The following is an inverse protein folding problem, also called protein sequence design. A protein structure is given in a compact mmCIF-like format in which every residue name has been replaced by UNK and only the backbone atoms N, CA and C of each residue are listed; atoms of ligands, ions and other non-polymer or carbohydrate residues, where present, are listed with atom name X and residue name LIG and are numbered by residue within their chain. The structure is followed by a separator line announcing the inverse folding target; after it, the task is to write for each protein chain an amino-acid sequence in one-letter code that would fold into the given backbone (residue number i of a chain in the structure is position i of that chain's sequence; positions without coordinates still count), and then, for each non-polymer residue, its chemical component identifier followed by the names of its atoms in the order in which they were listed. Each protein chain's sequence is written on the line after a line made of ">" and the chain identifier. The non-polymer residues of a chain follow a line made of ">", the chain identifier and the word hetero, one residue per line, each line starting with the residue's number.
data_IF_872955162802
#
_entry.id   IF_872955162802
#
_cell.length_a   1.000
_cell.length_b   1.000
_cell.length_c   1.000
_cell.angle_alpha   90.00
_cell.angle_beta   90.00
_cell.angle_gamma   90.00
#
_symmetry.space_group_name_H-M   'P 1'
#
loop_
_entity.id
_entity.type
_entity.pdbx_description
1 polymer ?
#
# COMPACT_ATOMS: atom_id res chain seq x y z
N UNK A 1 -1.83 -18.08 4.87
CA UNK A 1 -2.94 -17.53 4.28
C UNK A 1 -3.80 -17.57 2.76
N UNK A 2 -4.85 -17.53 3.12
CA UNK A 2 -6.07 -17.58 2.09
C UNK A 2 -5.39 -17.35 0.56
N UNK A 3 -5.68 -18.04 -0.75
CA UNK A 3 -5.30 -17.82 -2.43
C UNK A 3 -6.34 -17.03 -2.36
N UNK A 4 -6.00 -15.75 -3.27
CA UNK A 4 -6.85 -14.78 -3.81
C UNK A 4 -8.22 -15.12 -4.55
N UNK A 5 -7.96 -16.35 -4.75
CA UNK A 5 -8.75 -16.94 -6.21
C UNK A 5 -10.29 -17.77 -4.77
N UNK A 6 -9.47 -18.16 -3.58
CA UNK A 6 -10.55 -18.94 -2.46
C UNK A 6 -11.31 -17.20 -2.03
N UNK A 7 -10.47 -15.79 -2.06
CA UNK A 7 -10.89 -14.92 -1.66
C UNK A 7 -12.27 -14.26 -3.02
N UNK A 8 -11.79 -14.32 -3.60
CA UNK A 8 -12.76 -13.81 -4.49
C UNK A 8 -14.28 -15.42 -4.69
N UNK A 9 -14.05 -16.21 -4.59
CA UNK A 9 -15.17 -17.39 -4.27
C UNK A 9 -16.11 -17.65 -3.15
N UNK A 10 -15.29 -16.36 -2.25
CA UNK A 10 -16.41 -16.50 -0.55
C UNK A 10 -17.54 -15.19 -0.75
N UNK A 11 -18.36 -15.04 0.64
CA UNK A 11 -19.28 -14.11 0.89
C UNK A 11 -18.16 -12.84 1.57
N UNK A 12 -16.99 -13.43 1.70
CA UNK A 12 -16.33 -11.71 2.57
C UNK A 12 -16.49 -10.75 1.89
N UNK A 13 -16.22 -9.49 2.63
CA UNK A 13 -15.55 -8.26 2.35
C UNK A 13 -14.19 -8.00 2.67
N UNK A 14 -13.54 -7.90 2.14
CA UNK A 14 -12.45 -7.76 1.53
C UNK A 14 -11.41 -5.77 1.46
N UNK A 15 -10.72 -5.09 2.32
CA UNK A 15 -10.44 -3.73 1.73
C UNK A 15 -8.93 -3.51 1.30
N UNK A 16 -9.08 -3.19 -0.26
CA UNK A 16 -7.68 -3.20 -0.78
C UNK A 16 -7.04 -1.41 0.00
N UNK A 17 -5.87 -1.47 -0.22
CA UNK A 17 -4.99 0.31 -0.02
C UNK A 17 -5.75 1.37 -0.56
N UNK A 18 -5.13 2.35 -0.46
CA UNK A 18 -5.79 3.48 -0.99
C UNK A 18 -4.66 4.64 -2.11
N UNK A 19 -4.31 5.64 -2.58
CA UNK A 19 -3.28 6.12 -2.71
C UNK A 19 -2.61 6.20 -2.36
N UNK A 20 -1.03 5.92 -2.74
CA UNK A 20 -0.07 5.62 -2.17
C UNK A 20 0.55 6.85 -2.34
N UNK A 21 0.71 7.58 -3.99
CA UNK A 21 1.48 8.90 -4.18
C UNK A 21 0.64 10.30 -3.39
N UNK A 22 -0.39 9.90 -2.77
CA UNK A 22 -0.93 10.65 -1.71
C UNK A 22 0.02 10.68 -0.39
N UNK A 23 -0.13 9.62 0.20
CA UNK A 23 0.78 9.35 1.35
C UNK A 23 2.13 9.40 1.06
N UNK A 24 2.74 9.62 -0.40
CA UNK A 24 4.44 10.10 -0.43
C UNK A 24 4.10 11.20 -0.02
N UNK A 25 3.33 12.31 -0.81
CA UNK A 25 2.93 13.90 -0.84
C UNK A 25 3.30 14.04 0.79
N UNK A 26 1.83 13.52 1.77
CA UNK A 26 2.25 13.88 3.12
C UNK A 26 3.08 13.98 3.28
N UNK A 27 4.28 13.07 3.27
CA UNK A 27 6.04 12.91 4.24
C UNK A 27 6.80 13.08 3.22
N UNK A 28 6.29 14.58 2.19
CA UNK A 28 7.50 15.49 1.79
C UNK A 28 8.03 14.85 0.57
N UNK A 29 7.83 13.51 -0.15
CA UNK A 29 8.03 13.02 -1.48
C UNK A 29 6.92 13.20 -2.30
N UNK A 30 7.18 14.74 -3.47
CA UNK A 30 6.43 15.40 -4.39
C UNK A 30 6.38 14.26 -5.78
N UNK A 31 5.67 14.64 -6.49
CA UNK A 31 5.55 14.33 -7.95
C UNK A 31 6.76 14.33 -9.27
N UNK A 32 8.06 15.25 -8.87
CA UNK A 32 9.08 15.46 -9.09
C UNK A 32 9.68 14.19 -8.92
N UNK A 33 9.86 13.42 -8.43
CA UNK A 33 10.81 12.25 -7.90
C UNK A 33 9.78 10.93 -8.84
N UNK A 34 10.46 9.84 -8.89
CA UNK A 34 10.08 8.41 -9.56
C UNK A 34 9.67 8.07 -8.18
N UNK A 35 8.54 7.55 -7.83
CA UNK A 35 7.92 6.81 -6.66
C UNK A 35 8.74 5.40 -6.51
N UNK A 36 8.12 4.10 -7.43
CA UNK A 36 9.28 3.05 -7.80
C UNK A 36 10.69 3.60 -7.37
N UNK A 37 11.38 4.29 -7.54
CA UNK A 37 12.70 4.35 -6.71
C UNK A 37 12.91 4.66 -5.75
N UNK A 38 11.92 4.87 -4.81
CA UNK A 38 11.56 4.76 -3.32
C UNK A 38 11.85 3.16 -2.85
N UNK A 39 11.32 2.66 -3.49
CA UNK A 39 11.51 0.73 -3.07
C UNK A 39 13.55 0.57 -2.91
N UNK A 40 14.03 1.71 -3.98
CA UNK A 40 15.45 1.12 -3.35
C UNK A 40 16.20 2.16 -2.48
N UNK A 41 15.68 3.12 -2.49
CA UNK A 41 16.56 5.08 -1.91
C UNK A 41 15.50 5.06 -0.53
N UNK A 42 14.71 4.54 -0.24
CA UNK A 42 13.85 4.83 0.97
C UNK A 42 12.83 4.20 1.34
N UNK A 43 13.34 2.51 1.55
CA UNK A 43 12.62 1.22 1.42
C UNK A 43 11.25 1.67 2.67
N UNK A 44 12.25 1.93 4.04
CA UNK A 44 11.55 2.13 5.19
C UNK A 44 10.02 2.77 4.90
N UNK A 45 10.90 4.20 4.25
CA UNK A 45 9.46 5.01 4.13
C UNK A 45 8.12 4.41 3.32
N UNK A 46 8.68 3.46 2.45
CA UNK A 46 7.57 2.80 1.41
C UNK A 46 6.69 1.72 2.00
N UNK A 47 7.54 1.25 3.23
CA UNK A 47 6.91 0.07 4.42
C UNK A 47 5.97 1.19 5.26
N UNK A 48 6.51 2.15 5.82
CA UNK A 48 5.65 3.12 6.46
C UNK A 48 3.92 3.20 6.17
N UNK A 49 4.38 3.66 4.75
CA UNK A 49 3.25 3.71 4.15
C UNK A 49 1.99 2.73 3.82
N UNK A 50 3.01 1.78 3.60
CA UNK A 50 2.28 0.17 3.34
C UNK A 50 1.44 -0.11 4.69
N UNK A 51 1.99 0.13 6.26
CA UNK A 51 2.21 -0.04 7.44
C UNK A 51 0.75 0.72 7.96
N UNK A 52 0.75 1.78 7.52
CA UNK A 52 -0.18 2.88 7.76
C UNK A 52 -1.44 2.32 7.19
N UNK A 53 -1.96 1.46 6.10
CA UNK A 53 -3.04 1.13 5.40
C UNK A 53 -3.40 0.01 5.98
N UNK A 54 -2.42 -0.88 6.34
CA UNK A 54 -2.58 -1.98 7.68
C UNK A 54 -3.32 -1.51 8.70
N UNK A 55 -2.69 -0.52 9.30
CA UNK A 55 -3.24 -0.36 10.44
C UNK A 55 -4.91 0.40 10.15
N UNK A 56 -4.71 0.45 8.99
CA UNK A 56 -6.31 1.52 8.70
C UNK A 56 -7.31 0.37 8.98
N UNK A 57 -6.74 -0.52 8.29
CA UNK A 57 -7.87 -1.75 8.19
C UNK A 57 -7.45 -2.42 6.63
N UNK A 58 -6.97 -2.23 5.53
CA UNK A 58 -6.71 -2.51 4.56
C UNK A 58 -5.81 -4.12 4.74
N UNK A 59 -6.89 -5.08 4.06
CA UNK A 59 -6.91 -6.52 3.82
C UNK A 59 -5.90 -7.02 2.83
N UNK A 60 -5.63 -6.05 1.85
CA UNK A 60 -5.01 -6.08 0.87
C UNK A 60 -3.83 -5.29 0.18
N UNK A 61 -2.56 -5.17 -0.15
CA UNK A 61 -1.58 -3.71 -0.53
C UNK A 61 -1.64 -4.36 -1.62
N UNK A 62 -1.40 -3.36 -2.63
CA UNK A 62 -1.03 -2.76 -4.08
C UNK A 62 0.69 -2.93 -4.29
N UNK A 63 1.36 -3.43 -4.80
CA UNK A 63 2.73 -3.15 -5.08
C UNK A 63 3.18 -2.82 -6.53
#
# INVERSE_FOLDING_TARGET
>A
MRDFTEILNGDGVFVFDGAIGTRFYDKGVYINRSYDELNLTAPDLVREVHDEYVRAGADIIET
#
